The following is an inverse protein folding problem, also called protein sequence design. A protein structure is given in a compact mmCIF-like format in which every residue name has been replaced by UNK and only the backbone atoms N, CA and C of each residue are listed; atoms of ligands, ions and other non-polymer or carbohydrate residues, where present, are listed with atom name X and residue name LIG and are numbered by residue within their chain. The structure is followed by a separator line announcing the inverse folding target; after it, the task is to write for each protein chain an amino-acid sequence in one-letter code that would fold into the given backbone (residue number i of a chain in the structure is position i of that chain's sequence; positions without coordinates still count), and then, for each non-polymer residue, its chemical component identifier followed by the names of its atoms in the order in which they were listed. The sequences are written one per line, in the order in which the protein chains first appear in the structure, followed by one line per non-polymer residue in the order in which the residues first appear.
data_IF_292510644075
#
_entry.id   IF_292510644075
#
_cell.length_a   1.000
_cell.length_b   1.000
_cell.length_c   1.000
_cell.angle_alpha   90.00
_cell.angle_beta   90.00
_cell.angle_gamma   90.00
#
_symmetry.space_group_name_H-M   'P 1'
#
loop_
_entity.id
_entity.type
_entity.pdbx_description
1 polymer ?
#
# COMPACT_ATOMS: atom_id res chain seq x y z
N UNK A 1 -10.15 -47.91 2.08
CA UNK A 1 -8.83 -47.38 1.01
C UNK A 1 -9.22 -46.56 0.22
N UNK A 2 -9.46 -45.49 -0.37
CA UNK A 2 -8.05 -44.38 -0.55
C UNK A 2 -8.86 -43.33 -0.89
N UNK A 3 -7.98 -42.80 -0.13
CA UNK A 3 -8.25 -40.74 -0.36
C UNK A 3 -7.86 -40.33 -1.61
N UNK A 4 -8.64 -39.80 -2.79
CA UNK A 4 -8.18 -39.15 -3.60
C UNK A 4 -7.27 -38.37 -3.20
N UNK A 5 -6.02 -38.40 -3.07
CA UNK A 5 -4.75 -37.66 -3.91
C UNK A 5 -4.93 -36.20 -3.98
N UNK A 6 -5.38 -35.47 -3.70
CA UNK A 6 -5.46 -33.78 -4.06
C UNK A 6 -4.12 -32.99 -4.29
N UNK A 7 -3.30 -33.36 -5.18
CA UNK A 7 -2.14 -32.89 -5.47
C UNK A 7 -2.63 -31.49 -4.73
N UNK A 8 -1.51 -30.63 -4.17
CA UNK A 8 -1.24 -29.43 -3.82
C UNK A 8 -1.03 -28.97 -5.46
N UNK A 9 -1.98 -28.06 -6.13
CA UNK A 9 -1.45 -27.25 -6.72
C UNK A 9 -0.62 -25.85 -6.43
N UNK A 10 0.66 -25.96 -7.19
CA UNK A 10 1.27 -24.88 -6.37
C UNK A 10 0.79 -23.15 -6.66
N UNK A 11 0.86 -23.10 -5.10
CA UNK A 11 0.21 -21.52 -5.05
C UNK A 11 1.21 -21.49 -3.46
N UNK A 12 2.37 -21.71 -4.61
CA UNK A 12 3.41 -20.16 -3.91
C UNK A 12 2.77 -18.90 -4.32
N UNK A 13 3.35 -17.89 -2.95
CA UNK A 13 2.71 -16.32 -2.92
C UNK A 13 1.12 -15.90 -2.63
N UNK A 14 1.14 -16.60 -1.20
CA UNK A 14 0.17 -15.33 -0.20
C UNK A 14 0.95 -14.50 0.67
N UNK A 15 1.98 -14.37 -0.23
CA UNK A 15 2.92 -13.35 0.80
C UNK A 15 2.78 -11.90 0.45
N UNK A 16 2.59 -11.68 -0.81
CA UNK A 16 2.39 -10.02 -1.67
C UNK A 16 0.76 -9.68 -1.31
N UNK A 17 -0.54 -10.06 -0.35
CA UNK A 17 -1.37 -9.54 -0.29
C UNK A 17 -1.38 -8.05 0.37
N UNK A 18 -0.14 -8.20 1.09
CA UNK A 18 -0.32 -7.00 2.21
C UNK A 18 0.23 -5.81 1.84
N UNK A 19 1.42 -5.76 0.96
CA UNK A 19 1.93 -4.73 0.28
C UNK A 19 1.75 -4.35 -1.38
N UNK A 20 1.74 -3.14 -1.61
CA UNK A 20 1.45 -2.83 -3.04
C UNK A 20 2.10 -3.08 -4.24
N UNK A 21 3.61 -3.65 -3.08
CA UNK A 21 4.68 -4.00 -4.57
C UNK A 21 5.24 -2.68 -5.28
N UNK A 22 6.80 -3.37 -4.70
CA UNK A 22 7.76 -1.99 -5.72
C UNK A 22 7.81 -1.11 -7.04
N UNK A 23 6.62 -2.76 -7.79
CA UNK A 23 6.83 -1.90 -9.31
C UNK A 23 5.94 -1.07 -9.22
N UNK A 24 4.67 -0.83 -8.38
CA UNK A 24 3.95 0.28 -8.49
C UNK A 24 4.54 1.73 -8.64
N UNK A 25 5.59 1.79 -7.74
CA UNK A 25 6.76 2.61 -7.51
C UNK A 25 7.01 3.33 -8.71
N UNK A 26 6.57 3.77 -9.63
CA UNK A 26 6.82 4.66 -11.09
C UNK A 26 6.18 5.40 -11.52
N UNK A 27 6.90 5.87 -12.91
CA UNK A 27 6.44 7.24 -13.45
C UNK A 27 4.84 6.86 -14.34
N UNK A 28 4.11 7.30 -13.69
CA UNK A 28 3.08 6.91 -13.85
C UNK A 28 1.78 6.40 -12.84
N UNK A 29 2.63 5.43 -12.05
CA UNK A 29 2.45 4.94 -11.37
C UNK A 29 2.33 5.65 -9.67
N UNK A 30 1.85 5.06 -8.40
CA UNK A 30 1.78 5.62 -6.96
C UNK A 30 2.84 6.43 -6.69
N UNK A 31 2.76 7.47 -6.28
CA UNK A 31 3.69 8.65 -5.47
C UNK A 31 4.14 7.88 -4.28
N UNK A 32 5.51 7.91 -4.29
CA UNK A 32 6.17 7.63 -3.33
C UNK A 32 6.21 8.84 -2.32
N UNK A 33 5.58 8.05 -1.32
CA UNK A 33 5.23 9.56 0.15
C UNK A 33 5.95 9.23 1.37
N UNK A 34 6.56 9.65 2.42
CA UNK A 34 6.94 9.21 3.71
C UNK A 34 6.77 10.22 4.63
N UNK A 35 6.76 9.48 5.64
CA UNK A 35 6.48 10.31 6.96
C UNK A 35 7.37 11.77 7.01
N UNK A 36 6.45 13.20 7.27
CA UNK A 36 6.81 14.54 6.84
C UNK A 36 6.49 15.40 6.03
N UNK A 37 6.24 14.52 4.42
CA UNK A 37 6.13 14.99 3.38
C UNK A 37 4.91 16.22 3.47
N UNK A 38 4.80 16.95 2.92
CA UNK A 38 4.10 18.14 2.82
C UNK A 38 3.02 18.01 1.13
N UNK A 39 1.80 18.01 1.77
CA UNK A 39 0.55 18.35 0.99
C UNK A 39 -0.17 19.60 0.98
N UNK A 40 -0.69 19.60 -0.93
CA UNK A 40 -1.28 20.85 -0.70
C UNK A 40 -0.91 22.70 -0.34
N UNK A 41 0.25 22.84 -0.47
CA UNK A 41 1.02 23.67 0.31
C UNK A 41 1.73 23.88 1.52
N UNK A 42 1.96 22.56 2.06
CA UNK A 42 2.34 22.82 3.61
C UNK A 42 1.18 22.00 4.56
N UNK A 43 -0.45 22.17 3.71
CA UNK A 43 -1.42 21.88 4.58
C UNK A 43 -1.46 20.72 5.49
N UNK A 44 -1.15 19.78 4.70
CA UNK A 44 -1.42 18.58 4.96
C UNK A 44 0.15 17.75 5.58
N UNK A 45 0.04 17.59 6.31
CA UNK A 45 1.82 16.60 6.93
C UNK A 45 1.78 14.96 7.05
N UNK A 46 2.22 14.24 6.07
CA UNK A 46 1.72 13.15 6.27
C UNK A 46 2.55 12.55 7.30
N UNK A 47 1.91 11.30 8.13
CA UNK A 47 2.52 10.96 9.41
C UNK A 47 2.53 9.32 9.15
N UNK A 48 1.77 8.86 8.97
CA UNK A 48 2.11 6.98 8.84
C UNK A 48 1.20 6.65 7.77
N UNK A 49 1.61 5.81 6.69
CA UNK A 49 0.81 4.94 5.90
C UNK A 49 -0.94 4.50 6.65
N UNK A 50 -1.76 4.33 5.88
CA UNK A 50 -2.90 3.32 6.76
C UNK A 50 -3.17 2.04 5.68
N UNK A 51 -3.15 1.94 5.00
CA UNK A 51 -3.03 0.97 3.65
C UNK A 51 -3.01 1.32 2.26
N UNK A 52 -3.13 0.36 1.47
CA UNK A 52 -3.42 0.93 -0.53
C UNK A 52 -4.48 0.30 -0.61
N UNK A 53 -4.48 0.30 -2.05
CA UNK A 53 -5.59 -0.30 -3.02
C UNK A 53 -5.24 -0.25 -4.20
N UNK A 54 -5.40 -0.46 -5.49
CA UNK A 54 -5.69 -0.81 -6.57
C UNK A 54 -4.81 0.91 -7.86
N UNK A 55 -5.16 1.45 -7.06
CA UNK A 55 -5.50 2.86 -7.62
C UNK A 55 -4.61 3.98 -6.50
N UNK A 56 -4.50 3.79 -5.60
CA UNK A 56 -4.26 4.53 -4.33
C UNK A 56 -3.14 4.08 -2.88
N UNK A 57 -2.50 5.16 -2.48
CA UNK A 57 -2.38 4.94 -1.11
C UNK A 57 -2.98 5.62 -0.24
N UNK A 58 -3.01 5.11 0.78
CA UNK A 58 -3.95 5.79 2.25
C UNK A 58 -2.90 5.98 3.15
N UNK A 59 -2.86 7.47 3.34
CA UNK A 59 -2.38 7.94 4.33
C UNK A 59 -3.02 9.06 5.59
N UNK A 60 -2.20 8.45 7.12
CA UNK A 60 -2.60 9.67 7.63
C UNK A 60 -2.16 11.28 7.51
N UNK A 61 -2.40 12.12 7.70
CA UNK A 61 -2.03 13.02 7.59
C UNK A 61 -2.30 14.23 9.02
N UNK A 62 -2.09 15.00 9.40
CA UNK A 62 -1.79 16.34 10.50
C UNK A 62 -2.76 17.40 9.61
N UNK A 63 -3.47 17.83 9.65
CA UNK A 63 -4.16 18.98 9.25
C UNK A 63 -3.72 20.56 9.88
N UNK A 64 -2.86 21.18 9.22
CA UNK A 64 -1.61 22.15 10.28
C UNK A 64 -3.41 23.74 10.25
N UNK A 65 -4.01 23.89 9.36
CA UNK A 65 -5.28 24.51 9.46
C UNK A 65 -5.82 24.21 10.10
N UNK A 66 -6.69 23.31 10.87
CA UNK A 66 -7.51 22.89 11.71
C UNK A 66 -6.94 23.08 13.31
N UNK A 67 -6.12 24.19 13.91
CA UNK A 67 -5.29 24.15 14.66
C UNK A 67 -6.43 25.83 15.38
#
# INVERSE_FOLDING_TARGET
MSRASLSPSSSGDEEEEDDEGVDGYRKGGYHAVRPGDQFSAGRYVTQRKLGWGNFSTVWLAFDVASQ
#
